data_IF_938579655121
#
_entry.id   IF_938579655121
#
_cell.length_a   1.000
_cell.length_b   1.000
_cell.length_c   1.000
_cell.angle_alpha   90.00
_cell.angle_beta   90.00
_cell.angle_gamma   90.00
#
_symmetry.space_group_name_H-M   'P 1'
#
loop_
_entity.id
_entity.type
_entity.pdbx_description
1 polymer ?
#
# COMPACT_ATOMS: atom_id res chain seq x y z
N UNK A 1 -7.64 9.15 -70.03
CA UNK A 1 -6.06 8.98 -69.14
C UNK A 1 -4.80 9.89 -69.29
N UNK A 2 -5.35 10.97 -69.81
CA UNK A 2 -3.81 11.98 -69.90
C UNK A 2 -4.10 13.35 -69.13
N UNK A 3 -5.30 13.79 -68.48
CA UNK A 3 -5.49 14.39 -67.59
C UNK A 3 -5.17 14.69 -65.92
N UNK A 4 -4.35 13.31 -65.56
CA UNK A 4 -3.85 12.81 -63.99
C UNK A 4 -2.95 13.08 -64.00
N UNK A 5 -1.90 12.79 -65.17
CA UNK A 5 -0.05 12.96 -65.43
C UNK A 5 0.40 14.79 -65.72
N UNK A 6 -0.43 15.42 -66.46
CA UNK A 6 -0.14 17.27 -66.08
C UNK A 6 -0.08 17.38 -65.13
N UNK A 7 -1.50 17.34 -63.93
CA UNK A 7 -1.30 18.07 -62.56
C UNK A 7 -0.07 17.26 -61.55
N UNK A 8 0.26 16.45 -62.08
CA UNK A 8 1.74 15.44 -61.34
C UNK A 8 3.16 16.40 -61.39
N UNK A 9 3.31 17.44 -62.25
CA UNK A 9 4.71 18.05 -62.43
C UNK A 9 4.49 19.64 -62.10
N UNK A 10 3.13 20.06 -61.24
CA UNK A 10 2.83 20.99 -60.56
C UNK A 10 3.91 21.22 -59.18
N UNK A 11 4.19 22.43 -59.39
CA UNK A 11 5.75 22.70 -58.17
C UNK A 11 4.99 22.68 -56.47
N UNK A 12 3.65 22.49 -56.54
CA UNK A 12 2.74 23.06 -55.23
C UNK A 12 2.22 21.46 -54.91
N UNK A 13 2.00 20.52 -55.91
CA UNK A 13 2.02 19.05 -55.86
C UNK A 13 2.39 18.76 -54.55
N UNK A 14 4.02 18.93 -54.61
CA UNK A 14 4.66 17.89 -53.53
C UNK A 14 4.44 18.71 -51.88
N UNK A 15 3.78 20.11 -51.86
CA UNK A 15 3.86 20.83 -50.76
C UNK A 15 2.84 19.91 -50.56
N UNK A 16 0.95 20.14 -50.72
CA UNK A 16 0.15 19.84 -50.89
C UNK A 16 -0.05 18.25 -50.22
N UNK A 17 1.35 17.11 -50.83
CA UNK A 17 1.07 15.73 -50.57
C UNK A 17 2.13 15.46 -49.01
N UNK A 18 2.90 16.49 -48.66
CA UNK A 18 3.53 16.67 -47.24
C UNK A 18 2.65 16.85 -46.44
N UNK A 19 1.69 18.32 -46.44
CA UNK A 19 0.71 18.73 -45.81
C UNK A 19 -0.18 17.67 -45.34
N UNK A 20 -0.43 17.01 -46.45
CA UNK A 20 -1.76 16.01 -46.32
C UNK A 20 -0.92 14.87 -45.14
N UNK A 21 0.31 14.69 -45.89
CA UNK A 21 1.11 13.45 -44.99
C UNK A 21 0.81 13.87 -43.42
N UNK A 22 1.39 15.01 -43.07
CA UNK A 22 1.49 15.37 -41.73
C UNK A 22 0.39 15.52 -40.93
N UNK A 23 -0.72 15.87 -41.70
CA UNK A 23 -2.15 15.98 -41.28
C UNK A 23 -2.51 14.56 -41.06
N UNK A 24 -2.44 13.50 -41.63
CA UNK A 24 -2.80 12.14 -41.59
C UNK A 24 -1.77 11.90 -40.24
N UNK A 25 -0.38 11.54 -40.35
CA UNK A 25 0.24 11.49 -39.22
C UNK A 25 0.03 11.87 -37.97
N UNK A 26 -0.16 13.05 -38.12
CA UNK A 26 -0.69 14.04 -36.70
C UNK A 26 -1.71 14.05 -36.26
N UNK A 27 -2.82 13.49 -37.12
CA UNK A 27 -4.50 12.80 -36.70
C UNK A 27 -4.49 11.26 -36.03
N UNK A 28 -3.24 10.77 -36.80
CA UNK A 28 -3.16 9.63 -36.43
C UNK A 28 -2.45 9.12 -35.40
N UNK A 29 -1.40 9.96 -34.61
CA UNK A 29 -1.26 10.70 -33.73
C UNK A 29 -1.96 10.76 -32.21
N UNK A 30 -2.52 11.71 -32.89
CA UNK A 30 -3.76 12.37 -31.81
C UNK A 30 -5.15 11.15 -31.50
N UNK A 31 -5.26 10.34 -32.20
CA UNK A 31 -6.40 9.37 -32.20
C UNK A 31 -5.50 8.09 -31.43
N UNK A 32 -4.42 7.99 -31.66
CA UNK A 32 -3.32 7.05 -31.14
C UNK A 32 -3.27 7.70 -29.69
N UNK A 33 -2.85 8.61 -29.39
CA UNK A 33 -2.48 9.12 -27.57
C UNK A 33 -4.36 8.94 -27.14
N UNK A 34 -5.41 9.26 -27.67
CA UNK A 34 -6.39 9.71 -26.93
C UNK A 34 -7.24 8.08 -26.72
N UNK A 35 -6.93 7.16 -27.09
CA UNK A 35 -7.59 5.58 -27.18
C UNK A 35 -5.89 5.21 -26.28
N UNK A 36 -5.15 5.66 -26.53
CA UNK A 36 -4.33 4.76 -24.88
C UNK A 36 -3.89 5.79 -23.49
N UNK A 37 -4.95 6.58 -23.52
CA UNK A 37 -5.46 7.27 -22.18
C UNK A 37 -6.27 6.28 -21.91
N UNK A 38 -5.96 4.68 -21.32
CA UNK A 38 -6.28 4.19 -20.28
C UNK A 38 -5.93 5.03 -19.38
N UNK A 39 -7.02 5.63 -18.60
CA UNK A 39 -7.18 6.23 -17.17
C UNK A 39 -7.06 4.76 -16.12
N UNK A 40 -5.58 5.03 -15.94
CA UNK A 40 -4.79 4.65 -14.75
C UNK A 40 -5.59 5.94 -13.64
N UNK A 41 -6.36 5.52 -13.42
CA UNK A 41 -7.50 5.86 -12.18
C UNK A 41 -6.33 5.47 -11.01
N UNK A 42 -5.71 6.76 -10.41
CA UNK A 42 -4.80 6.61 -9.34
C UNK A 42 -5.68 5.95 -7.75
N UNK A 43 -6.87 5.31 -7.98
CA UNK A 43 -7.63 5.21 -7.49
C UNK A 43 -7.32 3.12 -6.65
N UNK A 44 -6.55 3.23 -6.12
CA UNK A 44 -6.39 1.45 -5.77
C UNK A 44 -7.77 0.63 -5.44
N UNK A 45 -7.22 -0.81 -5.84
CA UNK A 45 -8.55 -1.94 -5.31
C UNK A 45 -9.35 -1.39 -4.16
N UNK A 46 -10.47 -1.42 -4.35
CA UNK A 46 -11.12 -1.39 -2.96
C UNK A 46 -11.67 0.22 -2.11
N UNK A 47 -11.68 1.19 -3.31
CA UNK A 47 -11.25 2.25 -2.42
C UNK A 47 -12.11 3.48 -4.05
N UNK A 48 -12.42 4.29 -3.51
CA UNK A 48 -13.66 5.46 -3.88
C UNK A 48 -12.35 6.34 -4.24
N UNK A 49 -12.67 7.49 -5.38
CA UNK A 49 -11.67 8.40 -5.41
C UNK A 49 -12.16 9.75 -4.44
N UNK A 50 -12.99 9.34 -3.83
CA UNK A 50 -13.45 10.49 -2.83
C UNK A 50 -12.65 9.77 -1.54
N UNK A 51 -12.41 8.99 -1.15
CA UNK A 51 -11.74 8.34 -0.15
C UNK A 51 -10.12 8.44 -0.05
N UNK A 52 -9.58 8.95 -1.40
CA UNK A 52 -8.23 9.37 -1.62
C UNK A 52 -8.20 10.71 -1.23
N UNK A 53 -9.65 11.17 -2.04
CA UNK A 53 -9.38 12.99 -1.73
C UNK A 53 -9.34 13.38 -0.16
N UNK A 54 -10.51 12.76 0.56
CA UNK A 54 -10.55 12.47 1.76
C UNK A 54 -9.00 12.60 2.26
N UNK A 55 -8.60 11.06 2.01
CA UNK A 55 -6.93 10.84 3.09
C UNK A 55 -5.70 11.73 2.41
N UNK A 56 -6.12 12.15 1.37
CA UNK A 56 -5.29 13.34 0.99
C UNK A 56 -5.45 14.84 2.27
N UNK A 57 -6.40 15.10 2.29
CA UNK A 57 -7.24 16.17 2.93
C UNK A 57 -6.10 16.19 4.79
N UNK A 58 -6.47 14.60 5.37
CA UNK A 58 -6.32 14.14 6.17
C UNK A 58 -4.83 14.27 6.91
N UNK A 59 -4.27 13.96 5.48
CA UNK A 59 -2.97 13.92 5.16
C UNK A 59 -2.20 14.58 5.46
N UNK A 60 -2.48 16.35 4.42
CA UNK A 60 -1.66 17.06 4.86
C UNK A 60 -2.24 18.26 5.69
N UNK A 61 -3.17 17.84 6.51
CA UNK A 61 -3.61 18.28 7.81
C UNK A 61 -2.67 17.74 8.87
N UNK A 62 -2.30 16.16 8.79
CA UNK A 62 -1.52 15.53 10.13
C UNK A 62 -0.35 14.94 9.75
N UNK A 63 0.10 14.66 8.80
CA UNK A 63 1.21 13.79 8.81
C UNK A 63 2.02 14.71 7.62
N UNK A 64 1.93 15.48 6.81
CA UNK A 64 2.65 16.20 5.99
C UNK A 64 3.93 16.69 6.47
N UNK A 65 3.57 17.19 7.73
CA UNK A 65 4.72 18.01 8.32
C UNK A 65 5.95 17.17 8.68
N UNK A 66 5.97 15.96 9.02
CA UNK A 66 6.99 14.88 8.71
C UNK A 66 7.10 14.06 7.63
N UNK A 67 6.11 14.04 6.80
CA UNK A 67 6.31 12.82 6.02
C UNK A 67 6.61 13.79 4.43
N UNK A 68 6.46 15.11 4.54
CA UNK A 68 6.32 16.15 2.91
C UNK A 68 5.04 15.78 2.58
N UNK A 69 4.71 17.16 1.99
CA UNK A 69 3.32 17.34 0.87
C UNK A 69 2.59 16.42 0.61
N UNK A 70 3.84 15.26 -0.52
CA UNK A 70 2.97 14.65 -1.33
C UNK A 70 3.75 13.07 -1.02
N UNK A 71 4.09 12.64 0.48
CA UNK A 71 4.31 11.96 1.60
C UNK A 71 5.82 11.58 0.81
N UNK A 72 6.91 12.10 0.25
CA UNK A 72 8.23 12.08 0.00
C UNK A 72 9.06 11.73 0.70
N UNK A 73 8.94 12.30 2.16
CA UNK A 73 9.96 11.98 2.61
C UNK A 73 10.39 13.35 3.59
N UNK A 74 10.92 13.25 4.75
CA UNK A 74 11.51 14.73 5.28
C UNK A 74 12.72 13.85 6.18
N UNK A 75 13.79 14.58 6.47
CA UNK A 75 14.35 14.42 7.92
C UNK A 75 13.59 14.06 9.24
N UNK A 76 12.53 14.55 9.51
CA UNK A 76 11.32 14.58 10.29
C UNK A 76 10.83 13.14 10.32
N UNK A 77 10.58 12.15 9.18
CA UNK A 77 9.78 10.86 8.88
C UNK A 77 10.24 10.78 7.30
N UNK A 78 9.88 9.39 7.40
CA UNK A 78 10.46 8.39 5.68
C UNK A 78 9.47 8.85 4.72
N UNK A 79 9.30 8.16 3.81
CA UNK A 79 9.14 8.56 2.82
C UNK A 79 7.98 7.40 2.80
N UNK A 80 6.61 7.73 2.92
CA UNK A 80 5.57 6.77 3.06
C UNK A 80 5.04 6.51 1.16
N UNK A 81 6.47 7.04 0.15
CA UNK A 81 5.13 6.43 -1.07
C UNK A 81 5.77 4.83 -1.28
N UNK A 82 4.63 3.70 -1.43
CA UNK A 82 4.77 2.09 -1.86
C UNK A 82 4.85 1.53 -0.67
N UNK A 83 4.59 2.46 0.87
CA UNK A 83 4.58 1.45 1.79
C UNK A 83 3.00 0.48 1.87
N UNK A 84 2.31 0.94 1.24
CA UNK A 84 1.09 0.24 1.21
C UNK A 84 0.05 0.69 2.33
N UNK A 85 -1.13 0.58 1.76
CA UNK A 85 -2.77 0.58 2.74
C UNK A 85 -2.42 0.07 4.03
N UNK A 86 -1.84 -1.29 3.66
CA UNK A 86 -1.60 -2.21 5.35
C UNK A 86 -0.84 -1.35 5.91
N UNK A 87 0.20 -0.77 5.63
CA UNK A 87 0.81 -0.01 6.71
C UNK A 87 0.68 0.83 7.59
N UNK A 88 -1.19 1.25 6.70
CA UNK A 88 -1.36 3.23 7.03
C UNK A 88 -1.99 2.21 8.40
N UNK A 89 -2.80 1.67 7.74
CA UNK A 89 -3.87 0.83 8.91
C UNK A 89 -3.83 0.11 10.01
N UNK A 90 -2.60 -0.79 9.76
CA UNK A 90 -1.55 -1.27 10.98
C UNK A 90 -1.27 0.11 11.54
N UNK A 91 -0.64 0.67 11.64
CA UNK A 91 -0.33 2.02 12.01
C UNK A 91 -0.71 3.03 12.89
N UNK A 92 -1.71 3.75 12.02
CA UNK A 92 -2.91 5.03 11.88
C UNK A 92 -3.82 3.84 13.04
N UNK A 93 -4.27 2.76 12.71
CA UNK A 93 -5.72 2.08 13.68
C UNK A 93 -5.32 1.59 14.89
N UNK A 94 -3.83 0.70 14.80
CA UNK A 94 -3.73 1.12 16.39
C UNK A 94 -2.93 1.96 17.12
N UNK A 95 -3.15 3.29 16.42
CA UNK A 95 -2.59 4.49 16.83
C UNK A 95 -1.20 4.75 17.31
N UNK A 96 -0.13 4.06 17.02
CA UNK A 96 0.72 4.33 16.68
C UNK A 96 2.18 5.30 16.11
N UNK A 97 1.35 5.39 15.30
CA UNK A 97 0.95 6.79 14.24
C UNK A 97 -0.13 7.60 14.21
N UNK A 98 0.04 8.78 14.08
CA UNK A 98 0.81 9.74 14.46
C UNK A 98 1.84 9.38 15.49
N UNK A 99 3.17 9.54 15.26
CA UNK A 99 4.31 9.14 16.80
C UNK A 99 3.81 11.11 17.86
N UNK A 100 3.74 10.21 19.02
CA UNK A 100 3.80 11.41 19.88
C UNK A 100 4.79 12.10 20.43
N UNK A 101 5.98 11.24 20.39
CA UNK A 101 7.40 11.78 20.60
C UNK A 101 8.72 10.39 20.18
N UNK A 102 9.46 11.27 19.81
CA UNK A 102 10.88 10.49 19.57
C UNK A 102 11.24 9.51 20.45
N UNK A 103 11.50 8.09 20.19
CA UNK A 103 11.92 6.90 20.61
C UNK A 103 12.67 5.56 20.14
N UNK A 104 12.75 5.08 21.01
CA UNK A 104 13.84 3.45 19.89
C UNK A 104 12.41 2.60 19.24
N UNK A 105 11.02 3.30 19.33
CA UNK A 105 10.30 2.63 18.73
C UNK A 105 8.80 3.09 19.20
N UNK A 106 7.85 3.18 18.16
CA UNK A 106 6.58 3.45 18.17
C UNK A 106 5.45 3.21 19.38
N UNK A 107 5.02 3.52 20.48
CA UNK A 107 4.19 3.00 20.71
C UNK A 107 3.12 2.93 20.70
N UNK A 108 2.19 1.82 20.96
CA UNK A 108 0.99 2.03 21.19
C UNK A 108 0.28 3.06 22.26
N UNK A 109 -0.56 3.62 21.67
CA UNK A 109 -1.36 4.81 22.42
C UNK A 109 -3.08 5.23 21.96
N UNK A 110 -4.58 5.37 22.03
CA UNK A 110 -5.26 5.61 22.09
C UNK A 110 -5.24 6.14 20.12
N UNK A 111 -6.19 5.95 19.46
CA UNK A 111 -6.13 6.02 18.51
C UNK A 111 -6.93 7.18 17.89
N UNK A 112 -5.98 8.23 17.33
CA UNK A 112 -6.41 9.93 16.83
C UNK A 112 -7.51 9.86 15.52
N UNK A 113 -7.67 8.87 14.99
CA UNK A 113 -8.39 8.79 13.67
C UNK A 113 -9.64 7.76 14.00
N UNK A 114 -10.83 7.72 13.26
CA UNK A 114 -11.61 6.07 13.77
C UNK A 114 -11.63 5.76 12.46
N UNK A 115 -11.66 4.81 12.17
CA UNK A 115 -11.64 3.61 10.98
C UNK A 115 -12.07 3.97 9.72
N UNK A 116 -12.80 4.96 9.46
CA UNK A 116 -13.02 5.40 8.01
C UNK A 116 -12.02 6.24 7.70
N UNK A 117 -11.63 7.41 8.96
CA UNK A 117 -10.15 8.27 8.62
C UNK A 117 -9.10 7.24 8.28
N UNK A 118 -9.50 6.08 8.81
CA UNK A 118 -7.58 5.39 9.12
C UNK A 118 -7.55 4.80 7.26
N UNK A 119 -9.01 4.55 7.18
CA UNK A 119 -8.93 3.63 5.90
C UNK A 119 -9.13 5.17 4.24
N UNK A 120 -9.18 5.77 4.69
CA UNK A 120 -8.88 7.17 3.79
C UNK A 120 -7.42 7.57 3.64
N UNK A 121 -6.91 7.62 4.88
CA UNK A 121 -5.42 7.77 5.26
C UNK A 121 -4.80 6.53 3.97
N UNK A 122 -5.11 5.77 4.07
CA UNK A 122 -4.88 4.42 3.63
C UNK A 122 -4.59 4.40 2.08
N UNK A 123 -6.32 4.85 1.60
CA UNK A 123 -6.62 4.74 0.26
C UNK A 123 -5.47 5.67 -0.22
N UNK A 124 -5.18 7.22 0.39
CA UNK A 124 -4.24 8.15 -0.31
C UNK A 124 -3.22 7.65 -0.27
N UNK A 125 -2.20 7.08 0.64
CA UNK A 125 -1.20 6.57 0.46
C UNK A 125 -0.84 5.46 -0.66
N UNK A 126 -1.78 4.19 -0.45
CA UNK A 126 -1.86 3.68 -1.64
C UNK A 126 -1.85 3.94 -2.94
N UNK A 127 -2.37 5.48 -3.33
CA UNK A 127 -2.81 6.13 -4.53
C UNK A 127 -1.15 6.72 -5.06
N UNK A 128 -0.11 6.68 -3.74
CA UNK A 128 1.17 7.44 -4.18
C UNK A 128 2.10 6.26 -4.67
N UNK A 129 1.67 4.44 -4.79
CA UNK A 129 2.55 3.65 -5.44
C UNK A 129 1.85 2.43 -4.55
N UNK A 130 2.55 1.25 -5.60
CA UNK A 130 2.48 0.05 -5.34
C UNK A 130 2.85 -0.17 -3.46
N UNK A 131 2.39 -0.99 -2.95
CA UNK A 131 2.55 -1.74 -1.52
C UNK A 131 1.46 -2.70 -0.98
N UNK A 132 1.36 -3.05 -0.14
CA UNK A 132 0.95 -4.52 0.47
C UNK A 132 -0.69 -3.79 0.65
N UNK A 133 -1.38 -4.27 0.35
CA UNK A 133 -2.64 -3.95 0.68
C UNK A 133 -4.06 -4.36 1.79
N UNK A 134 -4.67 -4.19 2.42
CA UNK A 134 -5.44 -4.52 3.46
C UNK A 134 -5.61 -5.54 3.05
N UNK A 135 -5.61 -6.57 3.89
CA UNK A 135 -5.97 -8.02 3.71
C UNK A 135 -7.45 -8.19 4.19
N UNK A 136 -7.97 -9.29 2.52
CA UNK A 136 -9.04 -9.49 2.38
C UNK A 136 -9.73 -11.12 3.73
N UNK A 137 -11.21 -10.06 3.98
CA UNK A 137 -11.70 -11.10 5.34
C UNK A 137 -11.43 -12.17 5.56
N UNK A 138 -11.31 -13.19 3.99
CA UNK A 138 -11.09 -15.00 3.95
C UNK A 138 -10.08 -15.02 4.23
N UNK A 139 -8.70 -14.34 4.53
CA UNK A 139 -7.46 -14.86 4.95
C UNK A 139 -7.28 -14.10 6.59
N UNK A 140 -8.52 -13.85 7.17
CA UNK A 140 -8.79 -12.92 8.50
C UNK A 140 -9.52 -14.04 9.33
N UNK A 141 -10.22 -15.25 8.70
CA UNK A 141 -11.24 -15.82 9.37
C UNK A 141 -10.41 -17.43 10.16
N UNK A 142 -10.18 -17.35 11.32
CA UNK A 142 -9.66 -18.01 12.15
C UNK A 142 -10.40 -19.58 12.17
N UNK A 143 -11.57 -19.68 11.58
CA UNK A 143 -12.57 -20.86 11.79
C UNK A 143 -11.93 -21.27 10.51
N UNK A 144 -11.68 -21.23 9.75
CA UNK A 144 -11.15 -21.61 8.25
C UNK A 144 -9.46 -22.09 8.46
N UNK A 145 -8.37 -21.79 9.75
CA UNK A 145 -7.31 -21.79 10.09
C UNK A 145 -7.06 -22.98 10.78
N UNK A 146 -5.87 -23.82 10.59
CA UNK A 146 -5.40 -24.96 10.99
C UNK A 146 -4.48 -24.00 12.21
N UNK A 147 -4.79 -24.13 13.71
CA UNK A 147 -3.94 -23.83 14.90
C UNK A 147 -2.56 -24.64 15.32
N UNK A 148 -2.30 -25.70 14.62
CA UNK A 148 -1.53 -26.56 14.88
C UNK A 148 0.21 -26.03 14.11
N UNK A 149 -1.06 -26.13 12.41
CA UNK A 149 0.30 -25.57 11.49
C UNK A 149 0.74 -23.97 12.00
N UNK A 150 -0.50 -23.30 12.67
CA UNK A 150 0.02 -21.56 12.43
C UNK A 150 1.23 -22.05 13.78
N UNK A 151 0.64 -22.69 14.78
CA UNK A 151 1.57 -23.05 16.11
C UNK A 151 3.47 -23.41 15.58
N UNK A 152 3.42 -24.36 14.52
CA UNK A 152 4.24 -24.50 14.01
C UNK A 152 5.18 -23.69 13.62
N UNK A 153 4.36 -22.57 12.61
CA UNK A 153 4.94 -21.54 11.68
C UNK A 153 5.57 -20.26 12.53
N UNK A 154 4.35 -19.77 13.85
CA UNK A 154 4.92 -18.84 14.83
C UNK A 154 6.36 -19.41 15.81
N UNK A 155 6.19 -20.52 16.41
CA UNK A 155 7.59 -20.84 16.83
C UNK A 155 9.22 -21.13 15.90
N UNK A 156 8.30 -21.46 14.71
CA UNK A 156 9.91 -21.47 13.68
C UNK A 156 10.03 -19.74 13.31
N UNK A 157 9.35 -18.67 12.88
CA UNK A 157 9.85 -17.72 12.66
C UNK A 157 9.36 -16.28 13.67
N UNK A 158 8.51 -16.37 14.60
CA UNK A 158 8.01 -15.48 15.39
C UNK A 158 8.60 -15.25 17.07
N UNK A 159 8.41 -16.56 17.35
CA UNK A 159 9.24 -17.35 18.81
C UNK A 159 10.23 -16.54 19.35
N UNK A 160 11.09 -16.08 18.72
CA UNK A 160 12.54 -15.78 18.95
C UNK A 160 12.26 -14.60 19.65
N UNK A 161 11.66 -13.47 18.59
CA UNK A 161 11.24 -12.50 18.85
C UNK A 161 9.94 -12.06 20.13
N UNK A 162 9.03 -12.83 20.09
CA UNK A 162 7.74 -12.46 20.23
C UNK A 162 7.57 -13.51 21.47
N UNK A 163 8.59 -14.59 22.00
CA UNK A 163 8.17 -15.50 23.01
C UNK A 163 7.62 -16.95 22.23
N UNK A 164 7.90 -17.86 22.64
CA UNK A 164 6.67 -19.34 22.06
C UNK A 164 5.53 -19.34 22.73
N UNK A 165 5.17 -18.40 24.14
CA UNK A 165 3.80 -17.76 24.43
C UNK A 165 3.05 -16.85 23.94
N UNK A 166 3.89 -16.10 23.01
CA UNK A 166 3.11 -14.78 21.92
C UNK A 166 3.40 -13.60 23.28
N UNK A 167 4.05 -13.81 24.33
CA UNK A 167 3.88 -12.79 25.08
C UNK A 167 4.97 -11.62 25.11
N UNK A 168 5.36 -11.37 24.19
CA UNK A 168 6.31 -10.68 24.09
C UNK A 168 8.15 -10.74 24.34
N UNK A 169 8.81 -9.63 24.03
CA UNK A 169 9.85 -9.57 24.38
C UNK A 169 11.03 -8.72 24.33
N UNK A 170 12.24 -8.19 25.07
CA UNK A 170 13.31 -7.19 24.81
C UNK A 170 13.41 -7.41 23.84
N UNK A 171 14.21 -6.31 23.03
CA UNK A 171 15.44 -6.33 22.04
C UNK A 171 16.63 -5.36 22.71
N UNK A 172 17.59 -5.37 21.25
CA UNK A 172 18.35 -4.59 21.54
C UNK A 172 17.94 -2.60 21.30
N UNK A 173 19.13 -2.10 22.11
CA UNK A 173 18.94 -0.85 21.82
C UNK A 173 17.41 0.01 22.58
N UNK A 174 16.91 -0.57 23.76
CA UNK A 174 15.75 -0.30 23.99
C UNK A 174 14.33 -0.87 23.35
N UNK A 175 14.19 -1.61 22.32
CA UNK A 175 13.21 -1.74 21.40
C UNK A 175 12.72 -3.42 22.17
N UNK A 176 11.34 -3.48 21.80
CA UNK A 176 10.57 -4.80 21.98
C UNK A 176 9.63 -5.56 21.14
N UNK A 177 9.43 -6.72 20.99
CA UNK A 177 8.70 -6.96 20.58
C UNK A 177 7.54 -6.80 21.52
N UNK A 178 6.24 -6.53 20.96
CA UNK A 178 4.84 -6.21 22.26
C UNK A 178 4.33 -7.56 21.99
N UNK A 179 3.28 -7.98 23.30
CA UNK A 179 2.48 -9.44 23.27
C UNK A 179 1.70 -8.76 22.20
N UNK A 180 1.08 -10.71 21.89
CA UNK A 180 0.64 -10.62 20.31
C UNK A 180 -0.83 -11.17 20.76
N UNK A 181 -1.30 -11.01 22.29
CA UNK A 181 -2.47 -11.43 23.20
C UNK A 181 -3.30 -10.65 23.34
N UNK A 182 -5.07 -10.89 22.52
CA UNK A 182 -5.85 -9.97 22.46
C UNK A 182 -5.60 -8.55 21.01
N UNK A 183 -4.56 -8.96 20.08
CA UNK A 183 -4.60 -8.49 18.62
C UNK A 183 -5.31 -8.63 17.68
N UNK A 184 -6.08 -7.58 17.39
CA UNK A 184 -7.33 -7.79 16.50
C UNK A 184 -6.08 -8.88 14.83
N UNK A 185 -7.32 -9.56 14.66
CA UNK A 185 -6.66 -10.60 13.28
C UNK A 185 -5.63 -10.14 11.91
N UNK A 186 -6.51 -8.62 11.49
CA UNK A 186 -6.38 -8.01 10.70
C UNK A 186 -4.82 -6.91 10.86
N UNK A 187 -4.79 -6.63 12.15
CA UNK A 187 -3.43 -5.94 12.36
C UNK A 187 -2.09 -7.26 12.82
N UNK A 188 -2.46 -8.40 12.93
CA UNK A 188 -1.50 -9.57 12.75
C UNK A 188 -1.28 -10.00 11.81
N UNK A 189 -2.34 -9.52 10.56
CA UNK A 189 -1.78 -9.93 9.27
C UNK A 189 -0.72 -8.94 8.78
N UNK A 190 -1.47 -7.86 8.89
CA UNK A 190 -0.74 -6.44 8.10
C UNK A 190 0.29 -6.00 9.09
N UNK A 191 1.10 -6.38 10.43
CA UNK A 191 2.13 -6.59 10.61
C UNK A 191 3.07 -7.65 10.23
N UNK A 192 2.49 -8.96 9.66
CA UNK A 192 3.39 -10.08 9.26
C UNK A 192 4.11 -9.41 7.40
N UNK A 193 2.70 -8.45 6.78
CA UNK A 193 3.44 -8.27 5.61
C UNK A 193 4.06 -7.09 5.58
N UNK A 194 3.74 -6.20 6.40
CA UNK A 194 4.36 -4.60 6.41
C UNK A 194 6.00 -4.67 7.02
N UNK A 195 6.17 -5.31 8.12
CA UNK A 195 7.41 -5.82 8.93
C UNK A 195 7.52 -4.66 9.96
N UNK A 196 6.22 -3.88 10.56
CA UNK A 196 6.78 -2.79 11.59
C UNK A 196 7.43 -2.78 12.45
N UNK A 197 8.64 -1.72 12.10
CA UNK A 197 9.88 -1.27 12.97
C UNK A 197 10.88 -1.86 12.79
N UNK A 198 11.14 -2.95 13.80
CA UNK A 198 12.38 -3.51 13.67
C UNK A 198 11.77 -5.11 13.39
N UNK A 199 10.54 -5.65 13.08
CA UNK A 199 10.22 -6.48 12.69
C UNK A 199 10.58 -6.71 11.12
N UNK A 200 10.73 -8.56 10.46
CA UNK A 200 11.04 -8.43 9.09
C UNK A 200 9.83 -8.13 8.19
N UNK A 201 9.76 -8.58 7.35
CA UNK A 201 8.42 -8.72 6.16
C UNK A 201 8.66 -10.18 5.92
N UNK A 202 7.08 -10.34 6.20
CA UNK A 202 6.81 -11.55 5.70
C UNK A 202 5.78 -11.70 4.94
N UNK A 203 6.53 -11.24 3.34
CA UNK A 203 5.39 -10.93 2.30
C UNK A 203 5.10 -12.30 2.17
N UNK A 204 3.74 -12.36 0.67
CA UNK A 204 2.71 -13.40 0.60
C UNK A 204 4.15 -14.83 0.08
N UNK A 205 4.79 -14.34 -0.71
CA UNK A 205 5.72 -15.08 -1.27
C UNK A 205 6.71 -16.18 0.00
N UNK A 206 6.45 -15.48 0.77
CA UNK A 206 7.40 -16.24 1.92
C UNK A 206 6.46 -17.05 3.23
N UNK A 207 5.98 -16.18 3.46
CA UNK A 207 4.29 -16.34 4.32
C UNK A 207 2.98 -16.78 3.48
N UNK A 208 2.69 -17.87 3.08
CA UNK A 208 1.23 -17.33 2.02
C UNK A 208 0.10 -16.88 2.65
N UNK A 209 -0.71 -16.49 2.02
CA UNK A 209 -2.01 -15.98 3.20
C UNK A 209 -2.68 -17.00 4.03
N UNK A 210 -2.66 -18.30 3.70
CA UNK A 210 -3.28 -19.25 4.77
C UNK A 210 -2.45 -19.62 5.39
N UNK A 211 -1.54 -19.59 4.92
CA UNK A 211 0.03 -19.64 6.58
C UNK A 211 -0.71 -18.77 7.38
N UNK A 212 -0.47 -17.35 6.98
CA UNK A 212 -0.69 -16.41 7.81
C UNK A 212 -2.30 -16.17 8.91
N UNK A 213 -3.03 -17.08 7.96
CA UNK A 213 -4.15 -17.46 9.13
C UNK A 213 -4.60 -18.52 9.63
N UNK A 214 -3.32 -19.37 9.73
CA UNK A 214 -3.41 -20.48 10.44
C UNK A 214 -2.56 -20.11 11.58
N UNK A 215 -1.45 -19.12 10.82
CA UNK A 215 -0.49 -18.27 12.71
C UNK A 215 -1.65 -17.12 13.04
N UNK A 216 -2.53 -16.63 12.47
CA UNK A 216 -3.65 -15.85 13.27
C UNK A 216 -4.55 -17.00 14.40
N UNK A 217 -4.97 -18.03 13.49
CA UNK A 217 -5.73 -19.04 13.95
C UNK A 217 -5.08 -19.45 15.33
N UNK A 218 -3.64 -19.84 15.94
CA UNK A 218 -2.81 -20.31 16.30
C UNK A 218 -2.97 -19.03 17.77
N UNK A 219 -2.79 -18.10 17.37
CA UNK A 219 -2.71 -16.85 17.99
C UNK A 219 -4.35 -16.69 18.91
N UNK A 220 -4.90 -16.48 18.52
CA UNK A 220 -6.46 -16.71 18.60
C UNK A 220 -7.34 -17.57 19.44
N UNK A 221 -6.65 -18.79 19.33
CA UNK A 221 -6.37 -20.06 20.26
C UNK A 221 -6.21 -20.39 21.35
N UNK A 222 -5.07 -20.09 21.82
CA UNK A 222 -3.79 -19.63 22.63
C UNK A 222 -4.39 -19.08 24.21
N UNK A 223 -6.15 -18.71 24.38
CA UNK A 223 -6.18 -18.22 25.94
C UNK A 223 -6.44 -19.29 26.66
#
# INVERSE_FOLDING_TARGET
MKALSQKRRHPFAGVALLLLGLLITGGLYAVATTVNEAQASNTPEGYSSADVEEGERLFVANCATCHGMDAEGTDAGPSLVGVGAASVDFQVGTGRMPMQMQGPQAQEKPAQFNDEQTSQLAAYVASLGSGPAVPDDEYLDTDQGDPARGGELFRINCAMCHNAAAAGGALTEGKFAPSLDGVDERHVYEAMITGPQNMPVFNDANIPPEDKRDIIAFLQNNE
#
